data_IF_155795137300
#
_entry.id   IF_155795137300
#
_cell.length_a   1.000
_cell.length_b   1.000
_cell.length_c   1.000
_cell.angle_alpha   90.00
_cell.angle_beta   90.00
_cell.angle_gamma   90.00
#
_symmetry.space_group_name_H-M   'P 1'
#
loop_
_entity.id
_entity.type
_entity.pdbx_description
1 polymer ?
#
# COMPACT_ATOMS: atom_id res chain seq x y z
N UNK A 1 -1.21 -26.63 -23.78
CA UNK A 1 -1.72 -27.38 -23.25
C UNK A 1 -1.75 -28.48 -21.90
N UNK A 2 -2.46 -29.22 -21.91
CA UNK A 2 -2.77 -30.03 -20.79
C UNK A 2 -2.51 -31.58 -20.91
N UNK A 3 -1.77 -32.56 -20.34
CA UNK A 3 -1.28 -33.85 -20.36
C UNK A 3 -2.69 -34.85 -19.76
N UNK A 4 -2.91 -35.26 -20.94
CA UNK A 4 -4.19 -35.98 -20.58
C UNK A 4 -3.59 -37.49 -19.12
N UNK A 5 -4.97 -37.75 -18.66
CA UNK A 5 -4.63 -38.77 -17.94
C UNK A 5 -4.29 -40.37 -19.03
N UNK A 6 -4.57 -40.52 -20.03
CA UNK A 6 -4.16 -41.44 -21.09
C UNK A 6 -3.00 -40.91 -21.99
N UNK A 7 -2.06 -40.27 -21.70
CA UNK A 7 -1.13 -39.86 -22.09
C UNK A 7 -0.92 -39.19 -22.95
N UNK A 8 -2.16 -38.89 -24.01
CA UNK A 8 -1.87 -37.48 -24.61
C UNK A 8 -1.67 -36.07 -24.30
N UNK A 9 -1.65 -35.38 -25.18
CA UNK A 9 -1.55 -33.80 -25.29
C UNK A 9 -2.97 -33.40 -25.48
N UNK A 10 -3.61 -32.41 -24.76
CA UNK A 10 -4.77 -31.93 -24.82
C UNK A 10 -4.50 -30.69 -25.48
N UNK A 11 -4.61 -30.28 -26.78
CA UNK A 11 -4.28 -28.41 -26.55
C UNK A 11 -6.15 -28.21 -26.77
N UNK A 12 -5.97 -27.09 -26.23
CA UNK A 12 -7.10 -26.61 -26.06
C UNK A 12 -7.13 -25.31 -26.89
N UNK A 13 -8.52 -25.71 -28.58
CA UNK A 13 -8.57 -24.84 -29.42
C UNK A 13 -8.26 -23.30 -28.29
N UNK A 14 -7.37 -21.73 -29.69
CA UNK A 14 -7.54 -20.90 -29.30
C UNK A 14 -8.49 -20.25 -30.04
N UNK A 15 -9.15 -19.42 -29.09
CA UNK A 15 -9.93 -18.52 -29.87
C UNK A 15 -9.68 -16.96 -29.34
N UNK A 16 -9.79 -16.03 -31.21
CA UNK A 16 -9.59 -15.01 -30.88
C UNK A 16 -10.35 -14.35 -29.64
N UNK A 17 -10.19 -13.03 -29.51
CA UNK A 17 -10.78 -12.34 -28.53
C UNK A 17 -10.52 -10.90 -28.72
N UNK A 18 -11.32 -9.88 -28.79
CA UNK A 18 -11.19 -8.40 -27.83
C UNK A 18 -10.18 -8.58 -27.11
N UNK A 19 -9.33 -7.17 -27.47
CA UNK A 19 -8.12 -7.15 -26.21
C UNK A 19 -7.92 -5.48 -26.13
N UNK A 20 -7.09 -5.00 -25.30
CA UNK A 20 -6.73 -4.05 -25.02
C UNK A 20 -7.91 -3.63 -23.77
N UNK A 21 -7.60 -3.23 -22.61
CA UNK A 21 -8.37 -3.61 -21.48
C UNK A 21 -9.35 -1.77 -21.90
N UNK A 22 -10.69 -2.02 -21.77
CA UNK A 22 -11.28 -0.15 -21.82
C UNK A 22 -11.10 0.31 -19.78
N UNK A 23 -10.86 1.60 -20.26
CA UNK A 23 -10.71 2.15 -19.46
C UNK A 23 -12.00 1.83 -18.24
N UNK A 24 -12.27 1.35 -17.18
CA UNK A 24 -13.47 1.04 -16.71
C UNK A 24 -14.17 2.41 -15.84
N UNK A 25 -13.55 3.35 -16.24
CA UNK A 25 -14.30 4.69 -15.44
C UNK A 25 -13.68 5.47 -16.19
N UNK A 26 -14.69 6.18 -16.46
CA UNK A 26 -14.86 7.92 -16.89
C UNK A 26 -15.31 8.85 -16.05
N UNK A 27 -14.36 10.21 -16.23
CA UNK A 27 -14.71 11.28 -15.28
C UNK A 27 -15.79 12.39 -16.16
N UNK A 28 -16.61 12.94 -15.34
CA UNK A 28 -17.52 13.52 -15.93
C UNK A 28 -16.67 14.86 -16.31
N UNK A 29 -16.78 15.57 -17.62
CA UNK A 29 -16.15 16.25 -18.45
C UNK A 29 -14.55 16.44 -18.42
N UNK A 30 -13.55 14.48 -18.47
CA UNK A 30 -12.99 13.93 -19.23
C UNK A 30 -13.08 13.68 -20.33
N UNK A 31 -12.22 13.59 -21.43
CA UNK A 31 -12.40 12.61 -22.15
C UNK A 31 -11.35 11.46 -22.18
N UNK A 32 -12.79 10.45 -22.37
CA UNK A 32 -12.37 9.12 -22.47
C UNK A 32 -12.05 8.41 -23.39
N UNK A 33 -11.00 7.25 -24.07
CA UNK A 33 -10.92 6.76 -25.27
C UNK A 33 -10.70 5.49 -24.93
N UNK A 34 -10.79 4.78 -25.94
CA UNK A 34 -10.22 3.13 -25.81
C UNK A 34 -10.18 2.51 -27.55
N UNK A 35 -9.08 1.88 -27.60
CA UNK A 35 -8.75 1.27 -28.54
C UNK A 35 -8.75 -0.17 -28.59
N UNK A 36 -9.40 -0.73 -28.96
CA UNK A 36 -10.03 -2.18 -29.07
C UNK A 36 -9.02 -2.52 -30.41
N UNK A 37 -8.48 -4.30 -29.49
CA UNK A 37 -7.35 -4.99 -30.57
C UNK A 37 -8.16 -6.32 -30.70
N UNK A 38 -8.02 -7.10 -32.13
CA UNK A 38 -8.09 -8.03 -31.66
C UNK A 38 -6.59 -9.08 -31.62
N UNK A 39 -6.85 -9.89 -30.43
CA UNK A 39 -5.60 -11.16 -30.06
C UNK A 39 -5.98 -12.27 -30.60
N UNK A 40 -5.19 -12.60 -31.51
CA UNK A 40 -5.13 -13.83 -32.08
C UNK A 40 -3.85 -15.00 -31.56
N UNK A 41 -3.23 -15.54 -31.01
CA UNK A 41 -2.41 -16.11 -30.67
C UNK A 41 -1.79 -17.00 -32.16
N UNK A 42 -2.18 -16.97 -32.91
CA UNK A 42 -1.82 -18.15 -33.66
C UNK A 42 -1.55 -17.19 -35.36
N UNK A 43 -2.13 -16.52 -35.70
CA UNK A 43 -1.67 -15.11 -36.95
C UNK A 43 -0.81 -14.41 -36.14
N UNK A 44 0.15 -13.76 -37.44
CA UNK A 44 1.12 -13.13 -37.21
C UNK A 44 0.20 -11.55 -37.05
N UNK A 45 0.75 -10.24 -36.36
CA UNK A 45 0.60 -8.93 -36.08
C UNK A 45 0.28 -8.59 -37.05
N UNK A 46 -0.82 -8.70 -38.14
CA UNK A 46 -1.74 -8.46 -39.44
C UNK A 46 -2.73 -8.16 -38.65
N UNK A 47 -2.82 -6.86 -38.32
CA UNK A 47 -4.14 -6.70 -37.88
C UNK A 47 -5.35 -6.66 -39.17
N UNK A 48 -6.10 -7.75 -39.50
CA UNK A 48 -6.92 -7.58 -40.57
C UNK A 48 -8.00 -6.03 -40.64
N UNK A 49 -8.36 -6.32 -41.92
CA UNK A 49 -9.34 -4.89 -41.98
C UNK A 49 -10.56 -5.04 -40.82
N UNK A 50 -10.69 -4.89 -39.64
CA UNK A 50 -11.44 -4.94 -38.53
C UNK A 50 -12.03 -3.98 -38.67
N UNK A 51 -13.38 -3.85 -38.11
CA UNK A 51 -14.26 -2.57 -38.30
C UNK A 51 -15.29 -2.85 -37.03
N UNK A 52 -14.53 -2.00 -36.34
CA UNK A 52 -15.80 -1.88 -34.73
C UNK A 52 -16.52 -1.11 -35.52
N UNK A 53 -17.63 -1.49 -34.10
CA UNK A 53 -19.11 -1.26 -34.17
C UNK A 53 -19.69 -1.49 -32.98
N UNK A 54 -20.86 -0.40 -32.75
CA UNK A 54 -21.51 -0.72 -31.28
C UNK A 54 -23.13 -0.72 -31.57
N UNK A 55 -23.97 -1.43 -30.98
CA UNK A 55 -25.11 -1.60 -31.40
C UNK A 55 -25.80 -0.22 -30.91
N UNK A 56 -25.62 0.01 -30.04
CA UNK A 56 -25.67 0.90 -28.50
C UNK A 56 -24.85 1.54 -28.15
N UNK A 57 -25.03 2.47 -28.00
CA UNK A 57 -23.87 4.01 -27.54
C UNK A 57 -24.51 4.88 -26.70
N UNK A 58 -24.33 5.11 -26.14
CA UNK A 58 -24.55 6.43 -24.95
C UNK A 58 -24.16 7.70 -25.81
N UNK A 59 -25.39 8.68 -25.95
CA UNK A 59 -25.05 10.11 -26.82
C UNK A 59 -23.36 10.57 -26.76
N UNK A 60 -22.62 10.54 -25.59
CA UNK A 60 -20.99 11.30 -25.36
C UNK A 60 -20.52 9.88 -25.48
N UNK A 61 -20.48 9.04 -25.99
CA UNK A 61 -19.46 8.04 -26.66
C UNK A 61 -19.94 8.18 -28.61
N UNK A 62 -18.35 8.03 -28.80
CA UNK A 62 -18.45 7.82 -30.45
C UNK A 62 -17.66 6.87 -30.95
N UNK A 63 -17.49 6.12 -31.99
CA UNK A 63 -16.24 5.69 -32.57
C UNK A 63 -15.82 6.47 -33.64
N UNK A 64 -14.41 7.25 -33.65
CA UNK A 64 -13.81 7.89 -34.09
C UNK A 64 -12.81 6.95 -35.13
N UNK A 65 -12.70 6.57 -35.83
CA UNK A 65 -11.54 5.48 -36.38
C UNK A 65 -11.70 4.06 -35.99
N UNK A 66 -10.63 3.79 -34.98
CA UNK A 66 -10.93 2.69 -34.80
C UNK A 66 -11.03 2.89 -32.76
N UNK A 67 -10.84 3.79 -32.47
CA UNK A 67 -11.34 4.22 -30.92
C UNK A 67 -12.33 4.57 -31.01
N UNK A 68 -13.02 4.39 -29.82
CA UNK A 68 -14.29 4.75 -29.25
C UNK A 68 -13.79 5.57 -27.98
N UNK A 69 -14.52 6.53 -27.84
CA UNK A 69 -14.17 7.79 -27.45
C UNK A 69 -14.88 8.87 -27.40
N UNK A 70 -15.32 9.64 -26.15
CA UNK A 70 -16.34 10.60 -25.28
C UNK A 70 -15.98 11.62 -24.84
N UNK A 71 -16.85 12.40 -24.06
CA UNK A 71 -16.81 13.35 -22.52
C UNK A 71 -18.40 12.84 -22.14
N UNK A 72 -18.35 12.55 -20.88
CA UNK A 72 -19.71 12.21 -20.37
C UNK A 72 -20.17 13.46 -19.53
N UNK A 73 -21.34 14.20 -19.65
CA UNK A 73 -21.51 14.79 -19.03
C UNK A 73 -22.23 14.88 -17.97
N UNK A 74 -22.48 15.76 -17.11
CA UNK A 74 -22.67 15.08 -15.46
C UNK A 74 -23.97 14.81 -15.05
N UNK A 75 -24.88 14.54 -16.35
CA UNK A 75 -25.99 13.78 -15.89
C UNK A 75 -25.80 12.20 -16.89
N UNK A 76 -24.93 11.96 -16.70
CA UNK A 76 -24.17 10.49 -17.26
C UNK A 76 -24.34 9.77 -16.33
N UNK A 77 -24.85 8.54 -16.87
CA UNK A 77 -24.92 6.94 -15.82
C UNK A 77 -23.75 6.03 -16.04
N UNK A 78 -23.59 5.41 -15.30
CA UNK A 78 -23.01 4.37 -15.60
C UNK A 78 -23.64 3.49 -16.77
N UNK A 79 -22.70 2.72 -17.59
CA UNK A 79 -23.74 1.60 -18.67
C UNK A 79 -22.46 0.40 -19.08
N UNK A 80 -23.49 -0.26 -19.73
CA UNK A 80 -22.77 -1.51 -20.08
C UNK A 80 -23.17 -1.51 -21.61
N UNK A 81 -21.78 -1.18 -22.61
CA UNK A 81 -21.69 -1.06 -23.88
C UNK A 81 -21.27 -2.53 -24.50
N UNK A 82 -21.84 -2.87 -25.78
CA UNK A 82 -21.44 -3.71 -26.50
C UNK A 82 -20.54 -3.54 -27.83
N UNK A 83 -19.56 -4.22 -27.98
CA UNK A 83 -18.51 -3.54 -28.97
C UNK A 83 -17.96 -4.82 -29.64
N UNK A 84 -18.70 -4.81 -31.03
CA UNK A 84 -18.24 -5.69 -31.95
C UNK A 84 -17.55 -5.18 -33.19
N UNK A 85 -16.66 -6.31 -33.21
CA UNK A 85 -15.26 -6.13 -33.84
C UNK A 85 -15.54 -7.57 -35.05
N UNK A 86 -15.71 -7.15 -36.33
CA UNK A 86 -16.00 -7.74 -37.70
C UNK A 86 -14.78 -7.83 -38.75
N UNK A 87 -14.19 -9.07 -39.00
CA UNK A 87 -13.21 -9.19 -39.61
C UNK A 87 -13.36 -10.39 -40.78
N UNK A 88 -12.62 -10.45 -41.30
CA UNK A 88 -12.76 -11.22 -42.66
C UNK A 88 -11.55 -12.26 -42.00
N UNK A 89 -12.01 -13.76 -42.28
CA UNK A 89 -11.34 -15.07 -41.80
C UNK A 89 -11.22 -15.88 -42.94
N UNK A 90 -10.29 -16.14 -43.61
CA UNK A 90 -10.04 -17.37 -44.58
C UNK A 90 -11.89 -17.12 -45.35
N UNK A 91 -11.94 -15.54 -45.49
CA UNK A 91 -12.98 -15.71 -46.68
C UNK A 91 -14.43 -15.52 -46.19
N UNK A 92 -14.28 -15.77 -44.88
CA UNK A 92 -15.55 -15.57 -43.75
C UNK A 92 -15.51 -14.60 -43.02
N UNK A 93 -16.56 -14.08 -43.01
CA UNK A 93 -17.52 -12.68 -41.83
C UNK A 93 -17.02 -13.19 -40.94
N UNK A 94 -16.40 -13.23 -39.90
CA UNK A 94 -16.08 -13.21 -38.18
C UNK A 94 -16.73 -12.32 -37.54
N UNK A 95 -17.38 -12.24 -35.93
CA UNK A 95 -17.94 -10.93 -35.50
C UNK A 95 -17.29 -11.34 -34.29
N UNK A 96 -16.52 -10.74 -33.49
CA UNK A 96 -16.48 -11.39 -31.91
C UNK A 96 -16.88 -9.59 -31.00
N UNK A 97 -17.60 -10.37 -30.42
CA UNK A 97 -18.15 -9.20 -29.23
C UNK A 97 -18.41 -9.66 -27.89
N UNK A 98 -17.60 -8.06 -27.17
CA UNK A 98 -17.40 -8.00 -25.57
C UNK A 98 -18.50 -7.05 -25.65
N UNK A 99 -18.87 -6.74 -24.21
CA UNK A 99 -19.49 -6.20 -23.47
C UNK A 99 -18.73 -5.63 -22.49
N UNK A 100 -18.54 -4.32 -22.53
CA UNK A 100 -17.83 -3.34 -21.49
C UNK A 100 -18.52 -2.68 -20.41
N UNK A 101 -18.25 -2.29 -19.43
CA UNK A 101 -18.93 -1.95 -18.01
C UNK A 101 -17.68 -0.56 -18.08
N UNK A 102 -18.47 0.40 -17.97
CA UNK A 102 -18.10 1.85 -17.76
C UNK A 102 -19.19 2.77 -16.59
N UNK A 103 -18.16 2.79 -15.67
CA UNK A 103 -18.75 3.24 -14.30
C UNK A 103 -18.03 4.88 -14.76
N UNK A 104 -19.43 6.13 -14.14
CA UNK A 104 -19.59 7.40 -14.06
C UNK A 104 -19.00 7.81 -13.32
N UNK A 105 -17.60 8.71 -12.93
CA UNK A 105 -17.64 9.26 -11.59
C UNK A 105 -17.61 10.42 -11.35
N UNK A 106 -18.12 11.49 -10.59
CA UNK A 106 -18.03 12.96 -10.64
C UNK A 106 -16.33 13.66 -10.62
N UNK A 107 -15.76 14.39 -11.14
CA UNK A 107 -14.24 15.03 -10.95
C UNK A 107 -14.41 15.59 -9.49
N UNK A 108 -14.88 15.46 -8.89
CA UNK A 108 -14.85 15.76 -7.24
C UNK A 108 -13.97 14.38 -7.01
N UNK A 109 -14.11 13.34 -7.48
CA UNK A 109 -13.34 12.01 -7.32
C UNK A 109 -11.95 12.21 -7.78
N UNK A 110 -11.47 12.73 -8.21
CA UNK A 110 -10.50 12.87 -9.10
C UNK A 110 -9.40 14.45 -8.10
N UNK A 111 -8.55 13.43 -6.97
CA UNK A 111 -7.46 13.85 -6.27
C UNK A 111 -6.41 14.11 -6.88
N UNK A 112 -5.72 15.10 -6.95
CA UNK A 112 -4.78 15.36 -8.07
C UNK A 112 -3.29 14.49 -7.33
N UNK A 113 -3.63 13.56 -7.48
CA UNK A 113 -2.31 12.51 -7.33
C UNK A 113 -2.00 11.60 -8.37
N UNK A 114 -2.12 12.12 -9.81
CA UNK A 114 -1.26 12.17 -10.82
C UNK A 114 -0.31 12.74 -11.32
N UNK A 115 1.05 12.98 -10.64
CA UNK A 115 1.79 13.45 -11.68
C UNK A 115 2.12 12.88 -13.33
N UNK A 116 1.82 13.71 -14.31
CA UNK A 116 1.41 13.61 -15.76
C UNK A 116 2.87 12.54 -16.13
N UNK A 117 2.65 11.27 -16.29
CA UNK A 117 3.85 10.89 -17.42
C UNK A 117 4.48 11.16 -18.74
N UNK A 118 5.64 12.18 -17.77
CA UNK A 118 6.34 12.62 -19.13
C UNK A 118 7.34 11.35 -19.43
N UNK A 119 7.41 10.84 -20.21
CA UNK A 119 8.34 9.95 -20.87
C UNK A 119 8.97 10.68 -21.83
N UNK A 120 10.48 11.19 -21.51
CA UNK A 120 11.42 11.21 -22.19
C UNK A 120 11.00 10.90 -23.56
N UNK A 121 10.86 11.41 -24.60
CA UNK A 121 11.09 11.21 -25.86
C UNK A 121 12.17 10.99 -26.61
N UNK A 122 13.22 10.06 -26.54
CA UNK A 122 13.83 9.69 -27.19
C UNK A 122 13.79 9.81 -29.03
N UNK A 123 13.98 10.95 -29.28
CA UNK A 123 14.13 11.07 -31.05
C UNK A 123 14.82 12.24 -30.83
N UNK A 124 15.90 12.30 -31.56
CA UNK A 124 17.17 13.69 -32.02
C UNK A 124 16.80 13.35 -33.80
N UNK A 125 16.38 14.18 -34.29
CA UNK A 125 17.91 14.51 -34.89
C UNK A 125 17.79 15.61 -35.45
N UNK A 126 18.39 16.84 -35.54
CA UNK A 126 19.35 17.75 -36.33
C UNK A 126 20.31 18.43 -35.31
N UNK A 127 21.71 17.93 -35.75
CA UNK A 127 23.21 18.49 -36.28
C UNK A 127 22.93 19.93 -36.47
N UNK A 128 23.60 20.57 -35.40
CA UNK A 128 24.81 21.78 -35.96
C UNK A 128 26.12 21.85 -34.66
N UNK A 129 26.81 21.41 -35.41
CA UNK A 129 28.51 21.92 -34.52
C UNK A 129 28.35 23.26 -34.16
N UNK A 130 29.23 23.35 -32.59
CA UNK A 130 30.40 23.91 -32.29
C UNK A 130 30.41 24.02 -31.06
N UNK A 131 31.58 23.55 -30.68
CA UNK A 131 33.16 24.38 -30.30
C UNK A 131 32.90 24.95 -29.41
N UNK A 132 33.92 24.15 -28.15
CA UNK A 132 34.86 24.80 -27.13
C UNK A 132 34.96 26.67 -26.97
N UNK A 133 34.59 27.37 -25.87
CA UNK A 133 35.56 28.37 -24.93
C UNK A 133 35.20 28.43 -23.35
N UNK A 134 36.38 27.80 -22.66
CA UNK A 134 36.58 28.08 -21.92
C UNK A 134 36.64 29.74 -21.29
N UNK A 135 36.25 30.15 -19.65
CA UNK A 135 36.69 31.15 -19.17
C UNK A 135 35.70 31.03 -18.16
N UNK A 136 36.06 31.31 -16.73
CA UNK A 136 35.75 32.00 -15.56
C UNK A 136 35.42 33.25 -15.58
N UNK A 137 34.47 34.31 -15.32
CA UNK A 137 34.29 35.35 -14.82
C UNK A 137 33.26 36.04 -14.20
N UNK A 138 33.58 36.46 -13.20
CA UNK A 138 32.92 36.55 -11.74
C UNK A 138 32.65 37.66 -11.94
N UNK A 139 31.41 38.49 -10.98
CA UNK A 139 31.70 39.86 -10.83
C UNK A 139 29.79 40.10 -11.13
N UNK A 140 28.58 40.78 -10.77
CA UNK A 140 27.76 41.69 -10.32
C UNK A 140 27.32 42.74 -11.04
N UNK A 141 25.73 42.36 -11.12
CA UNK A 141 24.80 43.88 -10.07
C UNK A 141 23.88 43.79 -11.52
N UNK A 142 22.25 44.28 -10.40
CA UNK A 142 21.35 44.62 -10.72
C UNK A 142 20.61 43.77 -11.65
N UNK A 143 18.77 43.25 -11.21
CA UNK A 143 17.98 44.15 -10.02
C UNK A 143 16.71 43.71 -9.88
N UNK A 144 16.70 44.27 -8.48
CA UNK A 144 15.69 44.06 -8.20
C UNK A 144 13.90 44.32 -9.01
N UNK A 145 12.96 43.70 -8.80
CA UNK A 145 11.44 44.09 -8.90
C UNK A 145 10.38 43.24 -8.76
N UNK A 146 10.10 43.44 -7.37
CA UNK A 146 8.36 43.06 -7.10
C UNK A 146 8.17 41.94 -6.60
N UNK A 147 8.52 41.35 -5.13
CA UNK A 147 7.26 40.77 -4.58
C UNK A 147 6.22 40.99 -4.91
N UNK A 148 6.11 39.66 -5.30
CA UNK A 148 4.16 38.69 -5.13
C UNK A 148 4.36 38.05 -4.31
N UNK A 149 3.76 38.18 -3.18
CA UNK A 149 2.74 37.97 -2.78
C UNK A 149 2.20 37.05 -3.39
N UNK A 150 1.73 35.78 -3.09
CA UNK A 150 0.08 34.63 -3.52
C UNK A 150 1.26 33.35 -3.39
N UNK A 151 -0.16 32.52 -3.10
CA UNK A 151 0.10 30.97 -2.62
C UNK A 151 0.83 30.54 -1.99
N UNK A 152 1.52 30.58 -0.26
CA UNK A 152 1.85 29.35 0.10
C UNK A 152 0.52 28.23 0.08
N UNK A 153 0.75 27.40 -0.85
CA UNK A 153 -0.04 26.01 -0.75
C UNK A 153 0.05 25.47 0.30
N UNK A 154 -1.09 25.46 0.92
CA UNK A 154 -0.62 24.20 2.59
C UNK A 154 -0.18 23.21 2.11
N UNK A 155 0.76 22.30 2.15
CA UNK A 155 1.18 21.27 2.55
C UNK A 155 0.28 19.94 2.93
N UNK A 156 -0.07 20.39 3.58
CA UNK A 156 -0.98 19.62 4.75
C UNK A 156 -1.95 17.78 4.05
N UNK A 157 -2.52 18.78 2.93
CA UNK A 157 -3.90 17.42 2.54
C UNK A 157 -3.07 16.46 1.72
N UNK A 158 -1.89 16.89 1.07
CA UNK A 158 -1.42 15.66 0.45
C UNK A 158 -0.52 14.97 0.86
N UNK A 159 0.09 15.16 2.54
CA UNK A 159 0.56 14.64 3.44
C UNK A 159 -0.50 13.54 3.98
N UNK A 160 -1.57 13.79 4.51
CA UNK A 160 -2.40 13.38 4.71
C UNK A 160 -3.26 11.78 3.80
N UNK A 161 -3.07 12.43 2.59
CA UNK A 161 -3.34 11.49 1.78
C UNK A 161 -2.50 10.27 1.51
N UNK A 162 -1.82 10.47 1.36
CA UNK A 162 0.05 9.61 1.67
C UNK A 162 0.15 8.52 2.77
N UNK A 163 -0.69 8.99 4.27
CA UNK A 163 -0.78 8.89 5.45
C UNK A 163 -1.85 7.53 5.43
N UNK A 164 -3.00 7.71 4.44
CA UNK A 164 -4.49 7.11 4.74
C UNK A 164 -4.13 6.02 3.87
N UNK A 165 -3.09 6.06 2.74
CA UNK A 165 -2.36 4.97 1.25
C UNK A 165 -1.31 4.02 2.29
N UNK A 166 -0.22 4.57 3.13
CA UNK A 166 0.53 3.92 3.82
C UNK A 166 -0.72 3.22 5.14
N UNK A 167 -1.72 3.60 5.72
CA UNK A 167 -2.13 2.61 6.51
C UNK A 167 -3.04 1.67 6.07
N UNK A 168 -3.54 1.73 4.95
CA UNK A 168 -4.70 1.33 4.12
C UNK A 168 -3.64 0.04 3.70
N UNK A 169 -2.00 0.05 2.80
CA UNK A 169 -1.62 -0.81 2.01
C UNK A 169 -1.01 -1.72 4.03
N UNK A 170 -0.78 -1.14 4.95
CA UNK A 170 -0.18 -1.84 5.73
C UNK A 170 -1.45 -2.39 6.71
N UNK A 171 -2.38 -2.43 6.49
CA UNK A 171 -3.95 -3.07 7.13
C UNK A 171 -4.02 -3.95 5.91
N UNK A 172 -3.93 -3.99 4.53
CA UNK A 172 -4.13 -5.21 3.71
C UNK A 172 -3.15 -6.25 3.65
N UNK A 173 -1.76 -5.60 4.18
CA UNK A 173 -0.61 -6.84 4.52
C UNK A 173 -0.73 -7.95 5.65
N UNK A 174 -1.57 -6.82 6.94
CA UNK A 174 -1.58 -7.93 7.76
C UNK A 174 -3.25 -8.72 7.64
N UNK A 175 -4.06 -7.87 6.72
CA UNK A 175 -5.43 -9.39 6.45
C UNK A 175 -4.31 -10.42 5.73
N UNK A 176 -3.57 -9.91 4.39
CA UNK A 176 -3.30 -11.21 3.95
C UNK A 176 -2.44 -12.24 4.77
N UNK A 177 -1.68 -11.83 5.81
CA UNK A 177 -0.89 -12.25 7.26
C UNK A 177 -1.73 -13.40 7.82
N UNK A 178 -3.22 -12.68 8.27
CA UNK A 178 -4.12 -13.33 8.92
C UNK A 178 -4.37 -14.49 8.10
N UNK A 179 -4.74 -14.26 6.57
CA UNK A 179 -4.95 -15.57 6.03
C UNK A 179 -4.09 -16.20 5.85
N UNK A 180 -2.58 -16.09 5.79
CA UNK A 180 -1.70 -17.35 5.58
C UNK A 180 -1.39 -18.25 6.70
N UNK A 181 -1.92 -16.90 8.36
CA UNK A 181 -2.10 -17.80 9.28
C UNK A 181 -3.17 -19.15 9.52
N UNK A 182 -4.13 -18.78 9.23
CA UNK A 182 -5.36 -19.26 9.10
C UNK A 182 -5.24 -20.61 8.49
N UNK A 183 -4.32 -20.73 7.30
CA UNK A 183 -4.53 -21.53 6.76
C UNK A 183 -3.37 -22.76 7.11
N UNK A 184 -2.32 -22.04 7.99
CA UNK A 184 -1.12 -22.68 8.55
C UNK A 184 -1.87 -23.48 9.79
N UNK A 185 -2.43 -22.62 10.61
CA UNK A 185 -3.54 -23.08 11.78
C UNK A 185 -4.71 -24.48 11.40
N UNK A 186 -4.85 -24.28 10.21
CA UNK A 186 -5.51 -25.68 10.35
C UNK A 186 -5.49 -26.97 10.64
N UNK A 187 -3.62 -27.41 10.93
CA UNK A 187 -3.04 -28.39 11.77
C UNK A 187 -3.06 -28.48 12.89
N UNK A 188 -2.97 -27.52 13.80
CA UNK A 188 -2.66 -27.46 15.36
C UNK A 188 -4.33 -26.50 15.79
N UNK A 189 -4.90 -27.52 16.62
CA UNK A 189 -6.17 -27.15 17.67
C UNK A 189 -5.73 -26.39 18.57
N UNK A 190 -5.70 -24.84 18.30
CA UNK A 190 -6.12 -23.93 19.32
C UNK A 190 -5.91 -22.35 18.29
N UNK A 191 -6.86 -21.53 18.39
CA UNK A 191 -6.91 -20.31 17.79
C UNK A 191 -5.72 -19.53 18.48
N UNK A 192 -4.65 -19.52 18.08
CA UNK A 192 -3.06 -19.25 19.71
C UNK A 192 -3.03 -17.56 19.31
N UNK A 193 -2.48 -17.22 20.42
CA UNK A 193 -2.70 -15.70 20.73
C UNK A 193 -2.75 -14.72 19.75
N UNK A 194 -1.84 -15.13 18.60
CA UNK A 194 -1.62 -13.86 17.60
C UNK A 194 -2.24 -13.94 16.60
N UNK A 195 -3.29 -15.03 16.21
CA UNK A 195 -4.57 -14.31 15.51
C UNK A 195 -5.49 -13.40 16.05
N UNK A 196 -5.34 -13.45 17.66
CA UNK A 196 -6.09 -12.54 18.33
C UNK A 196 -5.37 -11.01 17.88
N UNK A 197 -3.88 -11.25 18.01
CA UNK A 197 -2.70 -9.99 17.63
C UNK A 197 -2.85 -9.06 16.53
N UNK A 198 -2.95 -10.16 15.45
CA UNK A 198 -3.01 -10.08 13.95
C UNK A 198 -4.67 -9.61 13.65
N UNK A 199 -5.14 -9.95 14.17
CA UNK A 199 -7.06 -9.61 14.38
C UNK A 199 -6.93 -7.57 15.04
N UNK A 200 -5.86 -7.32 16.36
CA UNK A 200 -6.47 -6.43 16.97
C UNK A 200 -5.14 -5.63 15.91
N UNK A 201 -3.81 -5.98 14.80
CA UNK A 201 -3.24 -5.04 14.53
C UNK A 201 -4.43 -4.34 12.97
N UNK A 202 -5.03 -5.36 12.54
CA UNK A 202 -5.81 -5.25 11.31
C UNK A 202 -6.76 -3.93 11.79
N UNK A 203 -7.82 -4.38 13.24
CA UNK A 203 -8.22 -3.17 13.30
C UNK A 203 -8.00 -2.05 14.07
N UNK A 204 -6.70 -1.70 13.94
CA UNK A 204 -6.29 -0.38 14.96
C UNK A 204 -5.96 0.20 13.47
N UNK A 205 -5.47 -0.62 12.51
CA UNK A 205 -4.98 0.31 11.35
C UNK A 205 -5.98 0.64 10.62
N UNK A 206 -7.41 -0.19 10.65
CA UNK A 206 -8.50 0.15 9.74
C UNK A 206 -9.06 1.25 10.17
N UNK A 207 -8.96 1.18 11.75
CA UNK A 207 -9.67 2.51 12.42
C UNK A 207 -9.28 3.70 12.41
N UNK A 208 -7.68 3.42 12.26
CA UNK A 208 -6.81 4.88 11.80
C UNK A 208 -7.07 5.17 10.87
N UNK A 209 -7.20 4.26 9.98
CA UNK A 209 -7.76 4.59 8.49
C UNK A 209 -9.15 5.71 8.31
N UNK A 210 -10.18 4.90 9.04
CA UNK A 210 -11.34 5.58 8.89
C UNK A 210 -11.20 7.05 9.86
N UNK A 211 -10.77 6.74 11.00
CA UNK A 211 -10.64 7.90 11.69
C UNK A 211 -9.89 9.36 11.25
N UNK A 212 -8.81 9.02 10.26
CA UNK A 212 -8.53 10.38 9.47
C UNK A 212 -8.81 10.29 8.37
N UNK A 213 -10.06 9.53 7.65
CA UNK A 213 -10.72 9.74 6.37
C UNK A 213 -12.08 10.86 7.15
N UNK A 214 -12.66 10.40 8.04
CA UNK A 214 -13.51 11.33 9.21
C UNK A 214 -12.90 13.29 8.86
N UNK A 215 -11.71 13.51 10.01
CA UNK A 215 -11.03 14.30 9.63
C UNK A 215 -11.00 15.23 8.47
N UNK A 216 -10.44 14.18 7.16
CA UNK A 216 -10.43 14.62 5.94
C UNK A 216 -11.80 15.57 5.61
N UNK A 217 -12.41 14.70 5.62
CA UNK A 217 -14.14 15.20 5.40
C UNK A 217 -14.18 16.59 6.29
N UNK A 218 -14.48 16.76 7.26
CA UNK A 218 -14.53 18.10 7.51
C UNK A 218 -15.82 18.16 7.72
N UNK A 219 -16.80 17.24 8.48
CA UNK A 219 -18.05 17.74 8.83
C UNK A 219 -18.09 17.82 10.87
N UNK A 220 -18.14 18.80 10.72
CA UNK A 220 -17.88 19.55 12.36
C UNK A 220 -19.27 18.97 13.25
N UNK A 221 -19.48 17.79 13.42
CA UNK A 221 -20.25 16.81 14.58
C UNK A 221 -19.34 16.33 15.28
N UNK A 222 -20.01 16.95 16.82
CA UNK A 222 -19.40 17.24 17.89
C UNK A 222 -18.87 16.13 19.10
N UNK A 223 -18.38 14.53 18.29
CA UNK A 223 -17.95 13.73 18.55
C UNK A 223 -16.60 13.03 17.89
N UNK A 224 -15.43 13.59 18.61
CA UNK A 224 -14.57 12.48 18.76
C UNK A 224 -13.34 13.23 19.13
N UNK A 225 -13.03 13.27 20.24
CA UNK A 225 -11.58 14.00 21.09
C UNK A 225 -10.55 12.54 20.54
N UNK A 226 -10.87 11.40 20.95
CA UNK A 226 -10.25 10.21 20.56
C UNK A 226 -9.91 10.12 19.12
N UNK A 227 -11.03 10.32 18.28
CA UNK A 227 -10.20 10.28 16.37
C UNK A 227 -9.32 11.37 16.35
N UNK A 228 -9.44 12.29 17.16
CA UNK A 228 -8.32 13.46 16.54
C UNK A 228 -7.20 12.86 17.31
N UNK A 229 -6.65 12.12 18.40
CA UNK A 229 -5.72 11.68 18.90
C UNK A 229 -5.46 10.75 18.06
N UNK A 230 -5.83 9.92 17.81
CA UNK A 230 -5.84 8.93 17.17
C UNK A 230 -5.28 9.23 15.68
N UNK A 231 -5.51 10.50 15.06
CA UNK A 231 -5.42 10.93 13.85
C UNK A 231 -3.85 11.41 13.62
N UNK A 232 -3.71 12.19 14.77
CA UNK A 232 -2.53 12.82 15.47
C UNK A 232 -1.35 11.80 15.60
N UNK A 233 -1.87 10.40 16.33
CA UNK A 233 -1.00 9.50 17.13
C UNK A 233 -0.04 9.10 15.07
N UNK A 234 -1.26 8.84 14.42
CA UNK A 234 -1.09 7.93 13.45
C UNK A 234 0.03 8.71 12.43
N UNK A 235 0.17 10.27 12.09
CA UNK A 235 0.95 10.85 11.04
C UNK A 235 2.02 10.83 11.66
N UNK A 236 2.31 10.87 13.35
CA UNK A 236 3.79 10.43 14.06
C UNK A 236 4.13 9.36 13.72
N UNK A 237 3.59 8.04 14.03
CA UNK A 237 4.07 6.24 13.56
C UNK A 237 4.68 6.69 11.89
N UNK A 238 3.94 7.05 10.99
CA UNK A 238 4.57 6.94 9.53
C UNK A 238 5.17 7.89 9.24
N UNK A 239 4.99 9.05 9.68
CA UNK A 239 6.20 9.86 10.07
C UNK A 239 7.79 9.96 10.04
N UNK A 240 7.91 9.39 11.44
CA UNK A 240 8.86 8.12 11.90
C UNK A 240 9.08 7.03 11.12
N UNK A 241 8.38 5.95 10.71
CA UNK A 241 8.57 5.25 10.02
C UNK A 241 9.28 5.33 8.62
N UNK A 242 8.76 6.58 8.11
CA UNK A 242 9.39 7.17 6.93
C UNK A 242 10.94 7.41 6.88
N UNK A 243 11.51 8.05 8.22
CA UNK A 243 12.81 8.64 8.89
C UNK A 243 13.36 7.18 9.27
N UNK A 244 12.94 6.40 9.59
CA UNK A 244 13.44 4.77 10.15
C UNK A 244 13.75 4.38 8.61
N UNK A 245 12.69 3.99 7.16
CA UNK A 245 13.17 3.80 6.41
C UNK A 245 14.37 4.22 5.83
N UNK A 246 14.37 5.90 5.43
CA UNK A 246 15.20 7.08 4.94
C UNK A 246 17.03 6.32 5.63
N UNK A 247 16.75 6.53 7.00
CA UNK A 247 17.73 5.83 7.49
C UNK A 247 18.49 4.49 7.48
N UNK A 248 17.85 3.56 7.06
CA UNK A 248 17.92 2.09 6.80
C UNK A 248 18.94 2.08 5.39
N UNK A 249 17.82 3.12 4.28
CA UNK A 249 18.59 3.01 2.74
C UNK A 249 19.59 4.10 3.00
N UNK A 250 19.78 4.78 4.13
CA UNK A 250 21.46 5.83 4.01
C UNK A 250 22.10 4.97 4.51
N UNK A 251 22.27 4.02 5.67
CA UNK A 251 22.95 3.29 6.31
C UNK A 251 23.27 2.11 5.12
N UNK A 252 22.40 1.42 4.71
CA UNK A 252 22.65 0.31 3.42
C UNK A 252 23.40 1.19 2.22
N UNK A 253 23.25 2.28 1.74
CA UNK A 253 23.97 2.99 1.01
C UNK A 253 25.42 3.10 1.36
N UNK A 254 25.39 3.82 2.46
CA UNK A 254 26.96 3.70 3.20
C UNK A 254 27.32 2.83 3.31
N UNK A 255 26.71 1.76 3.28
CA UNK A 255 27.69 0.09 3.50
C UNK A 255 27.98 -0.06 2.08
N UNK A 256 27.50 -0.30 1.29
CA UNK A 256 27.50 -0.60 -0.60
C UNK A 256 29.26 0.53 -0.87
N UNK A 257 29.31 1.40 -0.26
CA UNK A 257 30.29 2.93 0.00
C UNK A 257 31.54 2.35 0.46
N UNK A 258 31.53 1.76 1.50
CA UNK A 258 32.43 1.14 2.43
C UNK A 258 32.77 -0.25 1.49
N UNK A 259 32.28 -0.89 1.28
CA UNK A 259 32.20 -2.57 0.70
C UNK A 259 33.08 -1.53 -1.20
N UNK A 260 33.19 -1.01 -1.22
CA UNK A 260 34.25 -0.76 -2.90
C UNK A 260 33.37 -0.90 -4.03
N UNK A 261 31.98 -1.23 -3.99
CA UNK A 261 30.93 -1.50 -4.99
C UNK A 261 30.82 -0.12 -5.79
N UNK A 262 30.81 0.25 -6.92
CA UNK A 262 30.04 1.32 -7.33
C UNK A 262 28.67 1.48 -7.29
N UNK A 263 28.06 2.02 -6.85
CA UNK A 263 26.24 2.54 -6.94
C UNK A 263 25.42 1.92 -7.55
N UNK A 264 24.80 0.56 -8.12
CA UNK A 264 24.37 0.47 -9.65
C UNK A 264 23.17 1.56 -9.65
N UNK A 265 22.48 2.08 -10.62
CA UNK A 265 21.80 2.62 -11.00
C UNK A 265 20.44 2.41 -10.39
N UNK A 266 20.17 1.00 -9.48
CA UNK A 266 19.19 0.20 -9.88
C UNK A 266 18.73 -0.10 -8.21
N UNK A 267 19.29 0.98 -6.96
CA UNK A 267 19.06 1.04 -5.75
C UNK A 267 18.69 2.31 -5.46
N UNK A 268 17.74 2.48 -6.09
CA UNK A 268 16.48 4.23 -5.98
C UNK A 268 17.06 4.50 -3.96
N UNK A 269 17.30 5.46 -3.87
CA UNK A 269 17.45 6.22 -2.42
C UNK A 269 16.19 6.40 -2.59
N UNK A 270 15.03 6.19 -3.17
CA UNK A 270 13.37 6.73 -2.57
C UNK A 270 12.89 5.75 -1.99
N UNK A 271 12.78 6.65 -0.27
CA UNK A 271 11.64 6.06 0.05
C UNK A 271 10.65 6.16 -0.40
N UNK A 272 10.16 4.92 -0.72
CA UNK A 272 8.57 3.93 -0.84
C UNK A 272 7.66 4.08 0.12
N UNK A 273 6.28 4.05 -0.57
CA UNK A 273 4.86 4.11 0.27
C UNK A 273 5.20 2.25 1.22
N UNK A 274 5.43 1.36 -0.06
CA UNK A 274 5.67 -0.14 0.58
C UNK A 274 6.70 -0.02 1.83
N UNK A 275 7.63 0.59 1.69
CA UNK A 275 8.89 0.60 2.66
C UNK A 275 8.06 0.76 3.95
N UNK A 276 7.58 1.71 3.92
CA UNK A 276 7.12 2.47 5.34
C UNK A 276 5.87 2.05 5.88
N UNK A 277 4.97 1.23 4.80
CA UNK A 277 4.34 0.71 5.61
C UNK A 277 4.02 -0.77 6.27
N UNK A 278 5.80 -1.25 5.32
CA UNK A 278 6.57 -2.43 6.20
C UNK A 278 7.06 -2.20 7.64
N UNK A 279 7.68 -0.93 7.79
CA UNK A 279 7.96 -0.65 8.80
C UNK A 279 6.92 -0.10 9.92
N UNK A 280 5.74 0.26 9.22
CA UNK A 280 4.65 0.59 9.95
C UNK A 280 4.01 -0.28 10.46
N UNK A 281 3.75 -1.46 10.11
CA UNK A 281 3.15 -2.89 10.20
C UNK A 281 3.88 -3.43 11.35
N UNK A 282 5.46 -3.42 11.45
CA UNK A 282 6.06 -4.17 12.31
C UNK A 282 6.41 -3.36 13.44
N UNK A 283 6.53 -1.73 13.49
CA UNK A 283 5.86 -1.47 14.34
C UNK A 283 4.32 -1.30 15.18
N UNK A 284 3.82 -1.47 14.83
CA UNK A 284 1.89 -1.92 15.19
C UNK A 284 2.04 -3.32 15.46
N UNK A 285 3.03 -4.41 14.72
CA UNK A 285 2.94 -5.40 15.86
C UNK A 285 3.59 -5.78 16.66
N UNK A 286 4.73 -5.25 16.89
CA UNK A 286 5.45 -5.20 18.00
C UNK A 286 4.63 -4.39 19.53
N UNK A 287 4.20 -3.24 19.07
CA UNK A 287 3.28 -2.23 19.79
C UNK A 287 1.89 -3.31 20.50
N UNK A 288 1.10 -4.04 19.54
CA UNK A 288 0.25 -4.88 19.63
C UNK A 288 0.26 -6.43 20.90
N UNK A 289 1.90 -6.41 20.78
CA UNK A 289 2.70 -7.64 21.50
C UNK A 289 2.87 -7.45 22.73
N UNK A 290 3.39 -6.36 23.18
CA UNK A 290 3.88 -5.57 24.05
C UNK A 290 2.58 -5.09 25.06
N UNK A 291 1.66 -4.37 24.37
CA UNK A 291 0.49 -3.48 24.94
C UNK A 291 -0.63 -4.84 25.20
N UNK A 292 -0.84 -5.78 24.44
CA UNK A 292 -2.17 -6.74 24.34
C UNK A 292 -2.85 -6.35 23.74
N UNK A 293 -3.95 -7.35 23.08
CA UNK A 293 -4.74 -8.20 22.22
C UNK A 293 -6.26 -6.82 22.40
N UNK A 294 -6.04 -6.40 24.17
CA UNK A 294 -7.39 -5.99 24.57
C UNK A 294 -6.99 -4.40 24.84
N UNK A 295 -5.93 -3.94 24.24
CA UNK A 295 -5.64 -2.77 24.81
C UNK A 295 -6.43 -1.46 23.67
N UNK A 296 -5.95 -0.26 24.04
CA UNK A 296 -6.69 0.37 23.57
C UNK A 296 -6.07 0.93 22.02
N UNK A 297 -6.85 1.21 21.13
CA UNK A 297 -5.78 1.71 19.91
C UNK A 297 -5.17 2.90 19.72
N UNK A 298 -5.12 3.69 21.06
CA UNK A 298 -4.82 4.67 21.16
C UNK A 298 -3.30 4.46 22.15
N UNK A 299 -3.27 3.75 23.08
CA UNK A 299 -2.13 2.84 23.42
C UNK A 299 -1.37 2.32 22.57
N UNK A 300 -1.54 1.32 21.65
CA UNK A 300 -0.97 0.47 20.64
C UNK A 300 -0.02 2.08 19.83
N UNK A 301 -1.00 2.80 19.30
CA UNK A 301 -0.30 4.08 18.66
C UNK A 301 1.01 4.30 19.35
N UNK A 302 0.92 4.71 20.72
CA UNK A 302 1.91 5.22 21.34
C UNK A 302 2.87 4.48 21.80
N UNK A 303 2.51 3.11 21.87
CA UNK A 303 3.63 2.27 22.43
C UNK A 303 4.51 2.14 20.95
N UNK A 304 3.63 2.06 20.02
CA UNK A 304 4.16 1.87 18.36
C UNK A 304 5.12 3.16 18.11
N UNK A 305 4.98 4.19 18.39
CA UNK A 305 5.46 5.58 18.33
C UNK A 305 6.82 5.05 19.08
N UNK A 306 7.00 5.24 20.62
CA UNK A 306 8.07 5.01 21.31
C UNK A 306 8.99 3.78 20.81
N UNK A 307 8.61 2.79 20.18
CA UNK A 307 9.60 1.49 19.46
C UNK A 307 10.14 2.17 18.26
N UNK A 308 9.18 3.44 17.36
CA UNK A 308 9.99 3.64 16.24
C UNK A 308 10.81 4.62 16.52
N UNK A 309 10.91 5.79 18.06
CA UNK A 309 12.06 6.68 18.58
C UNK A 309 13.15 6.13 18.83
N UNK A 310 13.09 5.00 19.35
CA UNK A 310 13.80 3.94 19.57
C UNK A 310 15.11 3.50 18.93
N UNK A 311 14.28 3.07 17.92
CA UNK A 311 14.72 2.31 16.98
C UNK A 311 15.74 3.49 16.03
N UNK A 312 15.43 5.03 15.84
CA UNK A 312 16.10 5.98 15.11
C UNK A 312 17.05 6.19 16.09
N UNK A 313 16.86 6.33 17.83
CA UNK A 313 18.34 6.72 18.40
C UNK A 313 19.52 5.61 18.39
N UNK A 314 19.04 4.38 18.19
CA UNK A 314 20.63 3.63 18.50
C UNK A 314 21.36 3.65 17.35
N UNK A 315 22.86 4.18 17.45
CA UNK A 315 23.64 4.42 16.40
C UNK A 315 24.21 2.93 16.29
N UNK A 316 24.62 2.39 15.07
CA UNK A 316 24.73 1.26 14.66
C UNK A 316 26.14 0.38 15.78
N UNK A 317 26.19 -0.85 16.06
CA UNK A 317 27.44 -0.92 16.19
C UNK A 317 28.68 -0.69 15.72
N UNK A 318 29.67 0.20 15.96
CA UNK A 318 31.09 0.27 15.65
C UNK A 318 31.51 -1.11 15.67
N UNK A 319 32.15 -1.94 13.99
CA UNK A 319 32.32 -3.00 13.44
C UNK A 319 33.78 -2.97 14.83
N UNK A 320 33.88 -3.86 15.82
CA UNK A 320 35.23 -4.17 15.87
C UNK A 320 35.31 -5.12 15.11
N UNK A 321 36.80 -4.92 14.54
CA UNK A 321 37.77 -5.62 13.66
C UNK A 321 38.07 -6.99 14.59
N UNK A 322 38.70 -7.84 13.65
CA UNK A 322 39.18 -9.34 13.96
C UNK A 322 40.65 -8.88 14.36
N UNK A 323 41.10 -8.51 15.71
CA UNK A 323 42.51 -8.72 15.50
C UNK A 323 42.73 -9.80 17.02
N UNK A 324 43.31 -10.68 16.90
CA UNK A 324 44.66 -11.38 17.27
C UNK A 324 45.05 -11.10 18.60
N UNK A 325 45.10 -12.18 19.80
CA UNK A 325 46.33 -12.70 20.46
C UNK A 325 47.35 -11.46 21.57
N UNK A 326 46.94 -11.97 22.39
CA UNK A 326 48.29 -11.70 23.69
C UNK A 326 47.88 -11.15 24.68
N UNK A 327 47.84 -12.04 26.10
CA UNK A 327 48.22 -12.42 27.54
C UNK A 327 47.59 -11.17 28.34
N UNK A 328 47.06 -12.16 29.37
CA UNK A 328 46.82 -12.11 30.94
C UNK A 328 47.67 -11.12 31.94
N UNK A 329 47.71 -10.21 32.96
CA UNK A 329 46.42 -11.34 33.98
C UNK A 329 45.87 -10.18 34.66
N UNK A 330 45.11 -11.15 35.53
CA UNK A 330 44.36 -10.90 36.87
C UNK A 330 44.48 -9.75 38.01
N UNK A 331 43.76 -9.25 38.92
CA UNK A 331 43.16 -9.84 39.78
C UNK A 331 41.92 -9.49 40.41
N UNK A 332 41.41 -10.76 40.81
CA UNK A 332 41.11 -10.84 42.52
C UNK A 332 39.95 -10.31 43.64
N UNK A 333 39.04 -11.18 44.07
CA UNK A 333 38.59 -10.50 45.01
C UNK A 333 37.08 -9.37 44.96
N UNK A 334 36.22 -9.87 45.81
CA UNK A 334 35.99 -10.86 47.09
C UNK A 334 34.05 -10.57 47.53
N UNK A 335 33.72 -12.01 47.84
CA UNK A 335 32.43 -12.42 48.27
C UNK A 335 32.20 -11.52 49.46
N UNK A 336 31.23 -12.14 50.22
CA UNK A 336 30.45 -12.93 51.14
C UNK A 336 28.85 -13.27 50.23
N UNK A 337 28.51 -14.29 50.27
CA UNK A 337 28.04 -15.23 51.26
C UNK A 337 27.29 -14.97 52.39
N UNK A 338 25.82 -14.71 52.57
CA UNK A 338 25.36 -16.58 53.45
C UNK A 338 23.81 -15.48 54.16
N UNK A 339 22.92 -16.29 54.42
CA UNK A 339 22.71 -17.76 54.18
C UNK A 339 20.55 -17.26 54.05
N UNK A 340 20.01 -18.85 53.36
CA UNK A 340 18.85 -19.26 53.77
C UNK A 340 18.38 -19.73 55.34
N UNK A 341 17.26 -20.35 55.71
CA UNK A 341 15.81 -20.71 55.19
C UNK A 341 14.86 -20.37 55.86
N UNK A 342 13.35 -21.72 55.88
CA UNK A 342 12.19 -21.56 55.84
C UNK A 342 10.85 -21.77 56.98
N UNK A 343 10.15 -21.31 56.52
CA UNK A 343 8.53 -21.99 57.20
C UNK A 343 7.37 -22.10 56.74
N UNK A 344 7.21 -23.45 56.47
CA UNK A 344 5.63 -23.70 55.43
C UNK A 344 4.84 -23.31 57.61
N UNK A 345 3.75 -23.11 56.47
CA UNK A 345 2.36 -23.75 57.07
C UNK A 345 1.42 -22.86 56.06
N UNK A 346 0.33 -24.34 56.13
CA UNK A 346 -1.05 -24.16 55.69
C UNK A 346 -1.80 -25.22 56.55
N UNK A 347 -3.36 -24.87 56.38
CA UNK A 347 -4.58 -23.98 56.39
C UNK A 347 -5.66 -23.97 57.24
N UNK A 348 -6.54 -22.88 57.44
CA UNK A 348 -7.80 -23.40 58.16
C UNK A 348 -8.69 -23.12 57.06
N UNK A 349 -9.83 -23.57 56.80
CA UNK A 349 -11.01 -23.83 57.55
C UNK A 349 -12.36 -22.96 57.58
N UNK A 350 -13.23 -22.93 56.43
CA UNK A 350 -14.81 -22.66 56.99
C UNK A 350 -15.18 -21.59 57.45
N UNK A 351 -16.60 -21.12 57.65
CA UNK A 351 -18.04 -22.32 56.49
C UNK A 351 -18.61 -21.21 55.53
N UNK A 352 -19.39 -22.00 54.45
CA UNK A 352 -20.58 -23.08 54.86
C UNK A 352 -21.80 -21.81 55.15
N UNK A 353 -22.73 -21.57 53.73
CA UNK A 353 -24.26 -21.55 54.32
C UNK A 353 -25.11 -20.41 53.28
N UNK A 354 -25.94 -21.30 52.80
CA UNK A 354 -27.51 -20.62 52.21
C UNK A 354 -27.38 -20.25 50.67
N UNK A 355 -27.72 -21.08 50.12
CA UNK A 355 -28.82 -22.02 49.13
C UNK A 355 -30.46 -21.61 49.70
N UNK A 356 -31.45 -21.40 48.99
CA UNK A 356 -32.06 -21.65 48.15
C UNK A 356 -32.97 -20.52 47.82
N UNK A 357 -33.40 -19.95 46.61
CA UNK A 357 -34.70 -20.67 45.88
C UNK A 357 -35.44 -19.96 44.99
N UNK A 358 -35.63 -20.93 43.96
CA UNK A 358 -36.66 -21.57 43.10
C UNK A 358 -37.22 -20.35 41.76
N UNK A 359 -37.30 -20.18 40.65
CA UNK A 359 -38.17 -19.60 39.57
C UNK A 359 -38.24 -19.68 38.43
N UNK A 360 -38.09 -21.09 37.31
CA UNK A 360 -38.93 -21.13 36.12
C UNK A 360 -40.14 -20.89 36.59
N UNK A 361 -40.89 -21.18 35.35
CA UNK A 361 -40.93 -21.41 33.93
C UNK A 361 -41.82 -20.25 33.10
N UNK A 362 -40.71 -20.50 31.57
CA UNK A 362 -40.94 -20.93 30.43
C UNK A 362 -42.48 -20.84 30.78
N UNK A 363 -43.03 -19.81 29.21
CA UNK A 363 -44.17 -20.18 28.50
C UNK A 363 -44.17 -19.59 26.95
N UNK A 364 -43.62 -20.10 25.96
CA UNK A 364 -44.36 -19.97 24.50
C UNK A 364 -45.70 -20.70 24.52
N UNK A 365 -46.33 -20.81 23.21
CA UNK A 365 -46.26 -19.98 22.26
C UNK A 365 -47.61 -19.35 21.55
N UNK A 366 -47.27 -18.61 20.08
CA UNK A 366 -48.12 -18.73 19.24
C UNK A 366 -47.31 -18.30 18.10
#
# INVERSE_FOLDING_TARGET
AKKAAEGGWIFRPFHRRLAGTPPGVAYVGLRWTWTPRIWDPQGARSNPSVRYTSPWLPMWLSWNEDSLSGTPPPDAQSCDITVEARFLQDGTEEVLSQVVHITIAPMSTVDSAYPGSRRPSLVDPTRRVASDSVLPQATTYRRSRRQSLLAQSSPSVAQDAQVVRVLTTAAQLVAQEAQSQVVAARTLHEPGPELQSLAKQQHVLTVTAQALDKDMNHLPDGSSHTSNVLAAAAHQVVFQAARQVAADKSAAAANQISAGIPPSQSTSTEVTVTDVSVVTQTAVAQAVELTGPLSSEVDVLMTANSLLQQQTRKPPPAASGPMDDGLRPHPVGALPLQPFPPAMHNPAVYPAGMQPSMGLPEYLPL
#
